data_IF_120278845999
#
_entry.id   IF_120278845999
#
_cell.length_a   1.000
_cell.length_b   1.000
_cell.length_c   1.000
_cell.angle_alpha   90.00
_cell.angle_beta   90.00
_cell.angle_gamma   90.00
#
_symmetry.space_group_name_H-M   'P 1'
#
loop_
_entity.id
_entity.type
_entity.pdbx_description
1 polymer ?
#
# COMPACT_ATOMS: atom_id res chain seq x y z
N UNK A 1 31.22 58.30 15.20
CA UNK A 1 30.56 57.22 15.63
C UNK A 1 29.41 57.34 15.02
N UNK A 2 29.01 56.62 13.80
CA UNK A 2 27.61 56.64 13.22
C UNK A 2 27.15 54.93 13.29
N UNK A 3 26.24 54.92 14.43
CA UNK A 3 25.49 53.97 14.60
C UNK A 3 24.47 53.23 13.10
N UNK A 4 25.00 52.18 12.50
CA UNK A 4 23.84 52.11 11.24
C UNK A 4 22.95 50.67 11.81
N UNK A 5 21.64 50.67 12.20
CA UNK A 5 21.01 49.41 12.56
C UNK A 5 20.85 48.72 11.30
N UNK A 6 21.45 47.38 11.91
CA UNK A 6 20.76 46.26 10.59
C UNK A 6 19.72 45.74 10.33
N UNK A 7 19.21 46.21 8.98
CA UNK A 7 17.73 45.67 9.19
C UNK A 7 17.86 44.07 8.97
N UNK A 8 17.41 43.34 9.96
CA UNK A 8 17.45 41.70 9.75
C UNK A 8 15.87 41.56 8.92
N UNK A 9 15.98 41.24 7.44
CA UNK A 9 14.75 40.25 6.64
C UNK A 9 14.22 39.19 6.92
N UNK A 10 13.10 38.95 7.93
CA UNK A 10 12.73 37.97 8.15
C UNK A 10 12.25 37.00 6.74
N UNK A 11 13.19 36.72 6.33
CA UNK A 11 12.59 35.50 5.10
C UNK A 11 11.29 34.85 5.35
N UNK A 12 10.27 34.88 5.78
CA UNK A 12 9.18 33.77 5.79
C UNK A 12 9.37 33.19 4.41
N UNK A 13 10.20 31.97 4.37
CA UNK A 13 9.76 30.38 3.64
C UNK A 13 8.73 30.11 3.63
N UNK A 14 7.52 30.44 2.75
CA UNK A 14 6.77 29.23 2.64
C UNK A 14 7.35 27.85 2.77
N UNK A 15 7.38 27.08 3.48
CA UNK A 15 8.09 25.73 3.74
C UNK A 15 6.92 24.89 2.91
N UNK A 16 7.27 24.98 1.41
CA UNK A 16 6.16 23.89 0.73
C UNK A 16 6.24 22.20 1.31
N UNK A 17 5.22 22.37 1.88
CA UNK A 17 4.40 21.08 2.80
C UNK A 17 5.21 19.76 1.98
N UNK A 18 6.26 19.62 2.23
CA UNK A 18 6.89 17.66 1.57
C UNK A 18 5.94 17.17 1.84
N UNK A 19 5.20 16.65 1.65
CA UNK A 19 4.28 15.61 2.41
C UNK A 19 4.83 14.41 2.16
N UNK A 20 5.94 14.06 3.93
CA UNK A 20 6.80 13.35 3.69
C UNK A 20 6.33 12.43 5.22
N UNK A 21 6.14 11.37 5.41
CA UNK A 21 5.72 9.97 4.60
C UNK A 21 4.59 9.12 3.89
N UNK A 22 4.10 8.91 3.29
CA UNK A 22 2.91 8.59 2.63
C UNK A 22 3.75 6.73 2.02
N UNK A 23 4.92 6.35 2.90
CA UNK A 23 5.54 5.47 1.98
C UNK A 23 4.99 4.24 2.67
N UNK A 24 4.24 4.20 3.18
CA UNK A 24 3.83 2.63 3.98
C UNK A 24 2.99 1.89 3.13
N UNK A 25 3.92 0.52 3.05
CA UNK A 25 2.81 -0.27 2.18
C UNK A 25 2.80 -2.12 2.52
N UNK A 26 1.55 -2.08 1.90
CA UNK A 26 0.94 -3.77 2.37
C UNK A 26 0.73 -4.30 1.20
N UNK A 27 1.45 -5.45 0.99
CA UNK A 27 1.93 -5.61 -0.17
C UNK A 27 0.62 -7.33 -0.32
N UNK A 28 0.15 -7.54 -0.87
CA UNK A 28 -1.10 -8.80 -0.94
C UNK A 28 0.25 -9.44 -1.94
N UNK A 29 0.44 -11.07 -1.49
CA UNK A 29 1.49 -11.97 -1.68
C UNK A 29 0.46 -13.31 -1.90
N UNK A 30 1.27 -13.90 -2.98
CA UNK A 30 0.80 -15.48 -3.05
C UNK A 30 2.51 -16.32 -3.09
N UNK A 31 2.42 -17.46 -2.64
CA UNK A 31 3.52 -17.72 -1.73
C UNK A 31 3.71 -19.31 -2.12
N UNK A 32 4.68 -19.73 -2.66
CA UNK A 32 5.19 -20.95 -2.98
C UNK A 32 6.38 -21.94 -2.49
N UNK A 33 6.06 -22.57 -2.05
CA UNK A 33 7.20 -23.15 -0.64
C UNK A 33 8.15 -23.78 -1.43
N UNK A 34 8.99 -24.44 -1.09
CA UNK A 34 10.10 -25.00 -1.73
C UNK A 34 9.74 -26.46 -2.34
N UNK A 35 10.17 -26.66 -3.64
CA UNK A 35 9.66 -28.32 -4.14
C UNK A 35 8.38 -28.13 -4.42
N UNK A 36 7.84 -27.20 -4.86
CA UNK A 36 6.43 -26.67 -4.92
C UNK A 36 6.46 -26.13 -6.31
N UNK A 37 5.15 -26.31 -7.54
CA UNK A 37 5.01 -25.98 -8.71
C UNK A 37 3.62 -24.64 -9.09
N UNK A 38 3.17 -24.86 -7.56
CA UNK A 38 1.76 -23.77 -7.40
C UNK A 38 2.03 -23.41 -5.83
N UNK A 39 1.58 -21.85 -5.69
CA UNK A 39 1.69 -21.33 -4.40
C UNK A 39 0.69 -22.39 -3.17
N UNK A 40 1.28 -21.95 -2.77
CA UNK A 40 0.27 -23.09 -1.19
C UNK A 40 -0.20 -22.24 -0.06
N UNK A 41 -0.18 -20.91 0.09
CA UNK A 41 0.27 -19.90 0.78
C UNK A 41 -0.37 -18.20 0.28
N UNK A 42 -1.18 -17.77 1.28
CA UNK A 42 -1.07 -15.75 0.60
C UNK A 42 -0.64 -15.59 1.86
N UNK A 43 -0.32 -14.28 1.54
CA UNK A 43 0.47 -13.69 2.98
C UNK A 43 0.48 -12.18 2.49
N UNK A 44 0.14 -10.67 3.71
CA UNK A 44 0.29 -9.70 3.52
C UNK A 44 1.72 -9.16 4.10
N UNK A 45 2.52 -8.52 3.40
CA UNK A 45 3.82 -8.00 3.62
C UNK A 45 3.89 -6.40 4.23
N UNK A 46 3.87 -6.03 4.91
CA UNK A 46 4.22 -4.67 5.69
C UNK A 46 5.40 -4.10 5.20
N UNK A 47 5.59 -3.06 4.77
CA UNK A 47 6.77 -2.14 4.55
C UNK A 47 6.68 -0.72 5.36
N UNK A 48 7.39 -0.13 6.12
CA UNK A 48 7.50 1.34 6.54
C UNK A 48 8.04 1.97 5.33
N UNK A 49 8.17 1.63 4.15
CA UNK A 49 9.01 2.31 3.11
C UNK A 49 8.17 1.44 1.83
N UNK A 50 9.01 2.08 0.24
CA UNK A 50 8.65 1.28 -0.78
C UNK A 50 8.88 -0.56 -0.99
N UNK A 51 8.32 -1.49 -1.41
CA UNK A 51 8.54 -2.55 -0.68
C UNK A 51 9.71 -3.04 -1.34
N UNK A 52 10.06 -4.07 -0.93
CA UNK A 52 11.62 -4.41 -1.30
C UNK A 52 11.78 -6.01 -0.94
N UNK A 53 12.67 -6.67 -0.53
CA UNK A 53 12.76 -8.25 -0.66
C UNK A 53 13.04 -8.39 1.32
N UNK A 54 12.64 -7.60 1.75
CA UNK A 54 12.49 -7.80 2.95
C UNK A 54 11.28 -6.84 3.96
N UNK A 55 10.11 -7.29 4.15
CA UNK A 55 8.87 -7.25 4.65
C UNK A 55 9.59 -6.81 6.15
N UNK A 56 8.93 -5.79 6.77
CA UNK A 56 9.16 -5.58 8.25
C UNK A 56 8.17 -6.29 8.99
N UNK A 57 6.91 -6.47 8.43
CA UNK A 57 5.87 -7.68 8.96
C UNK A 57 5.51 -8.72 8.42
N UNK A 58 5.37 -9.97 8.41
CA UNK A 58 4.64 -10.62 7.59
C UNK A 58 2.95 -11.38 8.21
N UNK A 59 1.87 -11.26 7.43
CA UNK A 59 0.28 -11.91 8.21
C UNK A 59 0.29 -13.04 7.40
N UNK A 60 0.22 -14.00 7.71
CA UNK A 60 -0.57 -15.47 7.12
C UNK A 60 -1.64 -15.21 6.81
N UNK A 61 -2.21 -14.96 5.98
CA UNK A 61 -4.08 -14.83 5.30
C UNK A 61 -4.19 -16.48 5.63
N UNK A 62 -3.75 -17.47 4.19
CA UNK A 62 -3.96 -18.66 4.20
C UNK A 62 -2.68 -19.51 4.09
N UNK A 63 -2.50 -20.69 5.13
CA UNK A 63 -1.66 -21.96 4.84
C UNK A 63 -2.60 -23.11 4.28
N UNK A 64 -1.63 -23.58 3.38
CA UNK A 64 -2.00 -24.98 3.11
C UNK A 64 -2.83 -24.75 1.53
N UNK A 65 -3.51 -22.97 1.34
CA UNK A 65 -4.25 -22.94 0.45
C UNK A 65 -3.81 -21.73 -0.28
N UNK A 66 -3.59 -21.56 -1.51
CA UNK A 66 -4.17 -19.88 -2.16
C UNK A 66 -5.26 -19.34 -1.61
N UNK A 67 -4.97 -17.92 -1.57
CA UNK A 67 -6.17 -17.04 -1.53
C UNK A 67 -6.85 -16.51 -2.89
N UNK A 68 -8.13 -16.57 -3.25
CA UNK A 68 -7.81 -15.65 -4.15
C UNK A 68 -8.18 -14.33 -3.81
N UNK A 69 -7.25 -13.61 -4.28
CA UNK A 69 -7.92 -11.81 -3.85
C UNK A 69 -8.96 -11.04 -4.33
N UNK A 70 -9.21 -11.10 -5.45
CA UNK A 70 -10.22 -10.68 -6.28
C UNK A 70 -11.22 -11.34 -5.89
N UNK A 71 -12.80 -10.80 -6.26
CA UNK A 71 -14.03 -10.97 -5.93
C UNK A 71 -14.45 -12.20 -4.70
N UNK A 72 -13.32 -12.20 -3.85
CA UNK A 72 -13.65 -13.23 -2.15
C UNK A 72 -14.33 -12.31 -1.24
N UNK A 73 -14.18 -11.11 -1.82
CA UNK A 73 -14.88 -10.18 -0.40
C UNK A 73 -13.65 -9.73 0.47
N UNK A 74 -14.11 -9.77 1.55
CA UNK A 74 -13.25 -8.70 2.78
C UNK A 74 -12.19 -9.75 2.97
N UNK A 75 -11.00 -9.74 3.10
CA UNK A 75 -9.87 -10.39 3.73
C UNK A 75 -9.23 -10.05 4.64
N UNK A 76 -8.74 -10.56 5.61
CA UNK A 76 -7.34 -9.64 6.94
C UNK A 76 -6.58 -10.67 7.08
N UNK A 77 -5.34 -9.91 7.30
CA UNK A 77 -4.15 -10.47 8.00
C UNK A 77 -4.21 -9.53 9.70
N UNK A 78 -3.42 -10.77 10.18
CA UNK A 78 -3.38 -10.10 11.41
C UNK A 78 -1.90 -9.89 11.49
N UNK A 79 -0.88 -8.66 11.89
CA UNK A 79 0.62 -8.69 12.27
C UNK A 79 0.38 -9.43 13.64
N UNK A 80 2.25 -9.54 13.85
CA UNK A 80 2.66 -10.31 15.14
C UNK A 80 2.24 -8.69 16.32
N UNK A 81 1.85 -7.74 15.76
CA UNK A 81 1.61 -6.23 16.86
C UNK A 81 0.48 -6.40 17.17
N UNK A 82 -0.84 -7.45 16.66
CA UNK A 82 -2.04 -7.59 16.68
C UNK A 82 -3.13 -6.49 15.48
N UNK A 83 -1.87 -6.06 14.95
CA UNK A 83 -2.83 -4.97 14.04
C UNK A 83 -3.18 -5.32 12.95
N UNK A 84 -4.29 -5.66 12.75
CA UNK A 84 -5.33 -6.16 11.49
C UNK A 84 -4.88 -5.82 10.27
N UNK A 85 -4.57 -5.55 9.32
CA UNK A 85 -4.80 -5.19 8.18
C UNK A 85 -6.15 -6.30 6.83
N UNK A 86 -7.21 -5.23 6.55
CA UNK A 86 -8.46 -5.75 5.76
C UNK A 86 -8.48 -5.21 4.84
N UNK A 87 -8.05 -5.95 3.58
CA UNK A 87 -8.59 -5.21 2.20
C UNK A 87 -9.98 -6.02 1.42
N UNK A 88 -10.00 -5.45 0.39
CA UNK A 88 -11.51 -5.65 -0.51
C UNK A 88 -10.56 -5.50 -1.84
N UNK A 89 -10.87 -6.67 -2.57
CA UNK A 89 -10.45 -6.16 -4.35
C UNK A 89 -11.95 -6.96 -4.88
N UNK A 90 -12.79 -6.60 -5.33
CA UNK A 90 -14.07 -6.70 -5.66
C UNK A 90 -13.93 -7.31 -7.34
N UNK A 91 -12.85 -6.90 -7.56
CA UNK A 91 -12.95 -7.80 -9.23
C UNK A 91 -11.16 -7.77 -9.77
N UNK A 92 -10.68 -8.26 -10.63
CA UNK A 92 -9.70 -8.54 -11.55
C UNK A 92 -9.24 -7.37 -12.06
N UNK A 93 -8.09 -6.38 -12.29
CA UNK A 93 -7.98 -5.27 -13.11
C UNK A 93 -6.48 -5.56 -13.67
N UNK A 94 -6.56 -4.64 -14.68
CA UNK A 94 -4.95 -4.49 -15.53
C UNK A 94 -3.94 -4.31 -14.28
N UNK A 95 -2.83 -4.58 -15.36
CA UNK A 95 -1.98 -3.76 -14.43
C UNK A 95 -1.94 -2.44 -14.41
N UNK A 96 -1.03 -2.06 -13.18
CA UNK A 96 -1.20 -0.84 -12.88
C UNK A 96 -2.58 -0.39 -12.63
N UNK A 97 -3.40 -0.49 -12.81
CA UNK A 97 -4.67 -0.10 -12.35
C UNK A 97 -5.14 -0.35 -10.63
N UNK A 98 -6.08 0.57 -10.64
CA UNK A 98 -6.69 0.41 -9.03
C UNK A 98 -7.45 -0.39 -8.80
N UNK A 99 -7.09 -1.03 -8.16
CA UNK A 99 -7.49 -2.60 -7.79
C UNK A 99 -8.87 -2.90 -6.62
N UNK A 100 -8.44 -1.70 -5.49
CA UNK A 100 -9.50 -1.71 -4.44
C UNK A 100 -8.79 -0.52 -3.28
N UNK A 101 -9.57 -1.14 -2.37
CA UNK A 101 -9.00 -0.28 -0.96
C UNK A 101 -8.72 -1.45 0.28
N UNK A 102 -7.19 -0.87 1.03
CA UNK A 102 -7.33 -1.81 2.67
C UNK A 102 -7.33 -0.64 3.53
N UNK A 103 -7.65 -1.24 4.71
CA UNK A 103 -7.67 -0.96 5.86
C UNK A 103 -7.06 -1.27 7.09
N UNK A 104 -5.90 -0.45 7.93
CA UNK A 104 -5.72 -0.96 8.92
C UNK A 104 -6.30 -0.83 10.58
N UNK A 105 -7.42 -0.07 10.63
CA UNK A 105 -7.59 0.39 12.06
C UNK A 105 -7.43 1.86 12.23
N UNK A 106 -6.35 2.60 11.16
CA UNK A 106 -5.92 3.61 11.46
C UNK A 106 -5.93 4.47 10.21
N UNK A 107 -6.14 3.49 9.21
CA UNK A 107 -5.87 4.35 7.97
C UNK A 107 -6.13 3.39 6.64
N UNK A 108 -6.78 4.21 5.74
CA UNK A 108 -6.84 3.82 4.23
C UNK A 108 -5.93 3.43 3.38
N UNK A 109 -5.74 2.34 2.55
CA UNK A 109 -5.07 2.47 1.50
C UNK A 109 -5.47 1.87 0.39
N UNK A 110 -4.94 2.82 -0.72
CA UNK A 110 -5.36 2.26 -2.24
C UNK A 110 -4.49 0.97 -2.50
N UNK A 111 -5.36 -0.04 -3.26
CA UNK A 111 -4.70 -1.17 -3.77
C UNK A 111 -4.42 -0.56 -5.34
N UNK A 112 -3.26 -1.09 -6.11
CA UNK A 112 -3.09 -1.20 -6.98
C UNK A 112 -2.31 -3.11 -7.92
N UNK A 113 -3.23 -3.67 -8.42
CA UNK A 113 -2.13 -4.71 -9.65
C UNK A 113 -0.64 -4.23 -9.70
N UNK A 114 -0.17 -4.76 -9.04
CA UNK A 114 1.04 -4.26 -9.19
C UNK A 114 1.91 -5.74 -9.32
N UNK A 115 2.25 -6.54 -10.03
CA UNK A 115 2.89 -7.87 -9.76
C UNK A 115 4.49 -7.58 -9.72
N UNK A 116 4.82 -8.46 -8.83
CA UNK A 116 6.11 -8.53 -8.58
C UNK A 116 6.69 -10.11 -8.39
N UNK A 117 7.46 -10.33 -9.32
CA UNK A 117 8.30 -11.94 -8.95
C UNK A 117 8.90 -12.04 -8.02
N UNK A 118 8.96 -13.15 -7.16
CA UNK A 118 10.21 -13.38 -5.93
C UNK A 118 10.31 -12.08 -5.19
N UNK A 119 9.44 -11.18 -4.74
CA UNK A 119 9.47 -10.15 -4.04
C UNK A 119 10.41 -10.44 -2.87
N UNK A 120 9.97 -11.42 -1.87
CA UNK A 120 10.61 -11.75 -0.75
C UNK A 120 10.35 -13.14 -0.77
N UNK A 121 11.53 -13.83 0.35
CA UNK A 121 11.91 -14.74 0.71
C UNK A 121 11.87 -15.37 2.01
N UNK A 122 10.92 -16.21 2.56
CA UNK A 122 10.96 -16.50 3.96
C UNK A 122 12.19 -17.60 4.65
N UNK A 123 11.99 -17.33 5.70
CA UNK A 123 13.44 -18.33 6.36
C UNK A 123 13.22 -19.86 5.90
N UNK A 124 12.10 -20.15 5.90
CA UNK A 124 11.93 -21.57 5.36
C UNK A 124 11.76 -21.93 4.08
N UNK A 125 12.64 -20.92 3.35
CA UNK A 125 12.50 -21.28 1.68
C UNK A 125 11.79 -20.42 0.70
N UNK A 126 9.82 -20.80 1.02
CA UNK A 126 8.95 -20.06 0.50
C UNK A 126 9.16 -18.40 -0.22
N UNK A 127 8.82 -18.63 -1.28
CA UNK A 127 9.27 -17.58 -2.02
C UNK A 127 8.03 -16.88 -2.32
N UNK A 128 7.65 -15.47 -2.20
CA UNK A 128 6.14 -14.81 -2.49
C UNK A 128 6.50 -13.90 -3.68
N UNK A 129 5.60 -13.81 -4.48
CA UNK A 129 5.48 -12.41 -5.55
C UNK A 129 4.20 -11.97 -4.54
N UNK A 130 4.66 -10.47 -5.27
CA UNK A 130 3.50 -9.24 -5.07
C UNK A 130 2.58 -9.53 -5.88
N UNK A 131 1.28 -9.38 -5.57
CA UNK A 131 0.34 -10.13 -6.57
C UNK A 131 -0.15 -7.84 -6.74
N UNK A 132 -0.50 -7.21 -5.85
CA UNK A 132 -1.11 -6.48 -5.56
C UNK A 132 0.05 -5.42 -4.34
N UNK A 133 -0.21 -3.56 -4.64
CA UNK A 133 0.40 -2.97 -3.24
C UNK A 133 -0.53 -2.24 -3.08
N UNK A 134 -0.54 -2.32 -1.65
CA UNK A 134 -1.95 -1.24 -1.51
C UNK A 134 -1.02 0.12 -0.82
N UNK A 135 -0.66 1.11 -0.90
CA UNK A 135 -0.25 2.55 -0.26
C UNK A 135 -0.96 3.46 0.03
N UNK A 136 -0.63 4.59 0.74
CA UNK A 136 -1.18 5.98 0.75
C UNK A 136 -1.64 6.26 0.34
N UNK A 137 -1.31 5.97 -0.98
CA UNK A 137 -2.07 7.61 -2.07
C UNK A 137 -3.50 7.26 -2.41
N UNK A 138 -4.17 8.68 -2.35
CA UNK A 138 -5.41 8.75 -2.65
C UNK A 138 -5.71 7.81 -3.62
N UNK A 139 -7.00 7.22 -3.91
CA UNK A 139 -7.78 6.56 -5.08
C UNK A 139 -7.87 7.72 -6.10
N UNK A 140 -8.22 6.82 -7.40
CA UNK A 140 -8.29 7.83 -8.70
C UNK A 140 -9.15 8.45 -8.13
N UNK A 141 -9.53 10.07 -8.49
CA UNK A 141 -10.81 10.51 -8.32
C UNK A 141 -11.14 11.28 -7.11
N UNK A 142 -10.12 11.16 -6.18
CA UNK A 142 -9.58 12.07 -5.03
C UNK A 142 -8.85 12.93 -4.61
N UNK A 143 -9.10 13.93 -4.88
CA UNK A 143 -8.33 15.56 -4.79
C UNK A 143 -7.95 15.34 -2.97
N UNK A 144 -6.41 15.88 -2.61
CA UNK A 144 -6.02 15.92 -1.17
C UNK A 144 -6.90 16.73 -0.86
N UNK A 145 -7.57 17.80 -0.72
CA UNK A 145 -8.37 18.59 -0.52
C UNK A 145 -9.98 18.36 -0.36
N UNK A 146 -10.71 17.26 -0.50
CA UNK A 146 -11.75 16.96 0.02
C UNK A 146 -13.06 17.33 -1.21
N UNK A 147 -12.55 18.61 -2.30
CA UNK A 147 -13.43 18.94 -3.06
C UNK A 147 -13.12 18.69 -4.35
N UNK A 148 -13.72 16.97 -4.17
CA UNK A 148 -13.85 16.83 -6.38
C UNK A 148 -15.03 17.86 -6.61
N UNK A 149 -14.13 18.24 -7.69
CA UNK A 149 -14.49 18.38 -8.81
C UNK A 149 -15.81 17.55 -9.42
N UNK A 150 -16.85 18.26 -8.56
CA UNK A 150 -18.64 17.55 -9.72
C UNK A 150 -17.97 16.92 -10.73
N UNK A 151 -17.30 15.73 -11.17
CA UNK A 151 -17.34 15.74 -13.17
C UNK A 151 -18.94 15.41 -12.92
N UNK A 152 -19.69 16.04 -13.47
CA UNK A 152 -21.04 15.83 -13.40
C UNK A 152 -22.04 16.85 -14.18
N UNK A 153 -21.64 17.33 -14.87
CA UNK A 153 -22.63 18.76 -15.85
C UNK A 153 -22.53 18.24 -17.34
N UNK A 154 -23.28 17.22 -17.34
CA UNK A 154 -23.65 17.21 -18.83
C UNK A 154 -24.16 18.16 -19.14
N UNK A 155 -23.47 19.08 -20.16
CA UNK A 155 -24.50 19.96 -20.72
C UNK A 155 -24.90 18.66 -22.66
N UNK A 156 -26.19 18.71 -22.30
CA UNK A 156 -27.33 18.57 -23.44
C UNK A 156 -28.17 20.01 -23.43
#
# INVERSE_FOLDING_TARGET
>A
MLSLPFLAIVATGLAAVVRRGDSEHVVLADCKAPNKDYFQSSQMAYYAGPPNNAPDAIANVTYGKQQAWAGSGKITGVFSDNIGFTVNIPATVGEGQFAGIGHNGYADFSCYARFKTALYTTKDGTVCNGIYDCDRTNPPGESPNGRQPKVGACFR
#
